data_IF_347464393385
#
_entry.id   IF_347464393385
#
_cell.length_a   1.000
_cell.length_b   1.000
_cell.length_c   1.000
_cell.angle_alpha   90.00
_cell.angle_beta   90.00
_cell.angle_gamma   90.00
#
_symmetry.space_group_name_H-M   'P 1'
#
loop_
_entity.id
_entity.type
_entity.pdbx_description
1 polymer ?
#
# COMPACT_ATOMS: atom_id res chain seq x y z
N UNK A 1 14.52 -34.90 -9.08
CA UNK A 1 13.88 -33.44 -9.64
C UNK A 1 15.06 -32.77 -8.80
N UNK A 2 15.88 -31.99 -9.28
CA UNK A 2 16.90 -31.19 -8.64
C UNK A 2 16.19 -30.03 -8.47
N UNK A 3 16.03 -29.32 -7.12
CA UNK A 3 15.48 -27.93 -7.08
C UNK A 3 17.06 -26.95 -6.53
N UNK A 4 16.73 -26.06 -8.08
CA UNK A 4 17.43 -24.85 -7.92
C UNK A 4 17.16 -23.84 -7.10
N UNK A 5 17.76 -23.32 -5.98
CA UNK A 5 17.81 -22.34 -5.03
C UNK A 5 18.57 -21.33 -5.83
N UNK A 6 17.64 -20.29 -5.95
CA UNK A 6 18.56 -18.41 -6.40
C UNK A 6 19.23 -18.11 -5.12
N UNK A 7 19.98 -18.10 -4.57
CA UNK A 7 20.86 -17.22 -3.41
C UNK A 7 21.44 -16.62 -4.34
N UNK A 8 21.44 -14.86 -3.66
CA UNK A 8 22.73 -14.12 -4.15
C UNK A 8 22.22 -13.28 -4.85
N UNK A 9 21.83 -11.86 -4.25
CA UNK A 9 22.67 -10.98 -2.79
C UNK A 9 22.06 -9.52 -3.09
N UNK A 10 21.28 -9.03 -1.76
CA UNK A 10 21.36 -8.04 -1.24
C UNK A 10 21.77 -7.68 0.18
N UNK A 11 22.78 -7.03 0.29
CA UNK A 11 23.22 -6.88 1.50
C UNK A 11 22.40 -4.82 1.58
N UNK A 12 21.02 -5.01 2.42
CA UNK A 12 20.64 -4.17 2.24
C UNK A 12 20.75 -3.62 4.40
N UNK A 13 21.41 -3.60 4.68
CA UNK A 13 21.62 -3.03 6.42
C UNK A 13 20.28 -3.19 7.27
N UNK A 14 20.40 -3.79 8.06
CA UNK A 14 19.20 -3.48 9.26
C UNK A 14 19.25 -2.44 9.67
N UNK A 15 18.44 -1.67 9.22
CA UNK A 15 17.35 -0.67 10.09
C UNK A 15 16.24 -0.87 9.67
N UNK A 16 16.13 -1.66 11.38
CA UNK A 16 15.01 -2.07 11.77
C UNK A 16 13.99 -1.70 11.05
N UNK A 17 12.66 -2.41 11.05
CA UNK A 17 11.77 -2.92 10.22
C UNK A 17 10.26 -2.05 11.39
N UNK A 18 11.08 -1.65 12.26
CA UNK A 18 10.57 -0.89 13.21
C UNK A 18 10.56 0.52 13.29
N UNK A 19 10.73 1.36 12.40
CA UNK A 19 11.03 2.66 12.02
C UNK A 19 10.00 3.19 11.01
N UNK A 20 9.26 2.24 9.79
CA UNK A 20 8.31 2.23 9.32
C UNK A 20 7.44 2.56 9.75
N UNK A 21 6.74 3.86 9.83
CA UNK A 21 4.98 3.96 10.47
C UNK A 21 3.89 3.06 9.43
N UNK A 22 3.70 2.20 10.88
CA UNK A 22 2.47 1.42 10.25
C UNK A 22 1.52 1.97 9.43
N UNK A 23 0.75 1.54 8.78
CA UNK A 23 -1.15 2.62 7.82
C UNK A 23 -1.61 1.42 7.35
N UNK A 24 -3.08 1.95 7.66
CA UNK A 24 -3.91 1.24 7.19
C UNK A 24 -4.77 2.08 5.88
N UNK A 25 -5.87 1.45 5.27
CA UNK A 25 -6.07 2.25 4.61
C UNK A 25 -7.66 2.14 3.99
N UNK A 26 -8.33 2.94 3.37
CA UNK A 26 -9.93 2.56 2.91
C UNK A 26 -10.37 3.50 1.58
N UNK A 27 -10.83 2.31 0.65
CA UNK A 27 -11.04 2.72 -0.77
C UNK A 27 -12.08 3.07 -0.59
N UNK A 28 -13.01 3.74 -1.24
CA UNK A 28 -14.48 3.62 -1.48
C UNK A 28 -14.36 3.46 -3.18
N UNK A 29 -15.21 2.56 -4.36
CA UNK A 29 -15.44 2.75 -5.14
C UNK A 29 -16.64 3.11 -5.79
N UNK A 30 -16.80 4.24 -6.42
CA UNK A 30 -17.86 4.78 -6.98
C UNK A 30 -17.64 4.66 -8.74
N UNK A 31 -18.19 4.51 -9.46
CA UNK A 31 -18.28 4.74 -10.81
C UNK A 31 -17.08 4.36 -11.83
N UNK A 32 -16.23 5.52 -11.97
CA UNK A 32 -14.90 5.42 -12.80
C UNK A 32 -14.03 6.23 -11.64
N UNK A 33 -13.90 6.21 -10.43
CA UNK A 33 -13.07 6.69 -9.54
C UNK A 33 -12.58 5.56 -8.05
N UNK A 34 -11.81 5.43 -7.85
CA UNK A 34 -11.60 5.05 -6.11
C UNK A 34 -11.17 6.10 -5.71
N UNK A 35 -11.84 6.43 -4.21
CA UNK A 35 -11.15 7.67 -3.63
C UNK A 35 -10.65 6.52 -2.37
N UNK A 36 -9.10 6.96 -2.19
CA UNK A 36 -8.52 6.42 -1.31
C UNK A 36 -8.32 7.43 0.26
N UNK A 37 -8.08 7.05 1.05
CA UNK A 37 -7.63 7.53 2.83
C UNK A 37 -6.36 6.67 3.21
N UNK A 38 -6.05 6.77 3.71
CA UNK A 38 -4.73 6.41 4.26
C UNK A 38 -4.62 6.90 5.75
N UNK A 39 -4.52 6.29 7.01
CA UNK A 39 -4.74 6.34 8.21
C UNK A 39 -3.13 5.81 8.93
N UNK A 40 -2.64 6.25 10.00
CA UNK A 40 -1.68 5.57 10.87
C UNK A 40 -2.36 4.53 11.96
N UNK A 41 -1.93 4.01 12.69
CA UNK A 41 -2.11 3.23 14.02
C UNK A 41 -2.67 4.31 14.95
N UNK A 42 -2.38 5.28 15.35
CA UNK A 42 -3.47 6.08 16.09
C UNK A 42 -4.84 6.77 15.34
N UNK A 43 -5.10 5.90 14.09
CA UNK A 43 -6.17 6.95 13.53
C UNK A 43 -5.93 8.44 12.64
N UNK A 44 -4.76 8.79 12.98
CA UNK A 44 -4.66 9.94 12.13
C UNK A 44 -4.64 10.10 10.54
N UNK A 45 -5.31 10.81 10.23
CA UNK A 45 -5.41 10.72 8.50
C UNK A 45 -3.91 11.37 7.90
N UNK A 46 -3.30 10.60 7.36
CA UNK A 46 -2.10 10.76 6.51
C UNK A 46 -1.91 11.45 4.83
N UNK A 47 -3.85 10.90 4.34
CA UNK A 47 -3.35 11.51 3.22
C UNK A 47 -4.81 11.39 2.33
N UNK A 48 -5.57 11.84 1.35
CA UNK A 48 -7.05 11.04 1.01
C UNK A 48 -6.37 11.55 -0.66
N UNK A 49 -6.65 10.85 -1.73
CA UNK A 49 -6.76 10.99 -2.83
C UNK A 49 -7.87 10.07 -4.06
N UNK A 50 -8.34 10.83 -4.82
CA UNK A 50 -8.97 10.08 -5.88
C UNK A 50 -7.84 8.76 -7.23
N UNK A 51 -8.09 8.53 -7.68
CA UNK A 51 -7.70 7.33 -8.30
C UNK A 51 -8.77 6.77 -9.64
N UNK A 52 -8.27 7.30 -11.02
CA UNK A 52 -9.09 5.87 -12.17
C UNK A 52 -9.65 4.99 -11.54
N UNK A 53 -10.96 4.31 -11.78
CA UNK A 53 -11.00 2.93 -11.51
C UNK A 53 -10.49 2.25 -12.90
N UNK A 54 -8.97 2.36 -13.40
CA UNK A 54 -8.86 1.63 -14.53
C UNK A 54 -7.66 0.73 -13.70
N UNK A 55 -6.83 0.11 -14.18
CA UNK A 55 -5.69 -0.90 -14.12
C UNK A 55 -4.87 0.33 -13.49
N UNK A 56 -5.26 1.14 -14.26
CA UNK A 56 -3.55 2.41 -14.58
C UNK A 56 -3.53 2.41 -13.31
N UNK A 57 -4.80 3.43 -13.24
CA UNK A 57 -5.06 3.73 -11.31
C UNK A 57 -4.95 3.15 -10.24
N UNK A 58 -5.39 1.40 -10.43
CA UNK A 58 -5.13 0.73 -9.31
C UNK A 58 -3.48 0.59 -9.06
N UNK A 59 -2.80 0.69 -10.31
CA UNK A 59 -1.21 0.90 -9.34
C UNK A 59 -0.38 1.89 -9.04
N UNK A 60 -1.03 3.20 -9.77
CA UNK A 60 -0.77 4.47 -9.06
C UNK A 60 -1.70 4.33 -7.58
N UNK A 61 -2.42 3.98 -7.36
CA UNK A 61 -3.43 3.56 -5.94
C UNK A 61 -2.56 2.91 -5.17
N UNK A 62 -2.18 1.86 -5.23
CA UNK A 62 -0.61 1.09 -4.34
C UNK A 62 0.54 1.90 -4.09
N UNK A 63 0.79 2.07 -5.40
CA UNK A 63 2.11 2.94 -4.95
C UNK A 63 2.40 3.93 -4.16
N UNK A 64 0.76 4.80 -4.45
CA UNK A 64 0.64 5.86 -3.30
C UNK A 64 0.41 5.73 -1.88
N UNK A 65 -0.41 4.79 -1.36
CA UNK A 65 -0.75 4.02 -0.34
C UNK A 65 1.13 3.28 0.42
N UNK A 66 1.78 2.78 -0.24
CA UNK A 66 2.98 2.04 0.32
C UNK A 66 4.31 3.60 0.29
N UNK A 67 3.76 4.22 -0.36
CA UNK A 67 4.87 5.88 0.34
C UNK A 67 4.51 6.59 1.23
N UNK A 68 3.11 6.25 2.11
CA UNK A 68 3.36 6.52 3.27
C UNK A 68 3.97 5.41 4.86
N UNK A 69 4.45 4.23 4.65
CA UNK A 69 5.29 3.24 5.42
C UNK A 69 4.61 2.08 4.84
N UNK A 70 4.44 1.10 6.16
CA UNK A 70 4.26 -0.08 6.01
C UNK A 70 2.64 -0.29 5.57
N UNK A 71 1.91 -0.66 4.91
CA UNK A 71 0.90 -0.85 4.64
C UNK A 71 0.22 -2.48 5.09
N UNK A 72 -0.16 -2.10 6.48
CA UNK A 72 -0.81 -3.62 6.85
C UNK A 72 -1.90 -3.97 5.95
N UNK A 73 -3.16 -3.68 5.81
CA UNK A 73 -4.13 -3.84 5.00
C UNK A 73 -4.56 -2.63 4.55
N UNK A 74 -5.88 -3.09 3.65
CA UNK A 74 -6.47 -1.93 2.69
C UNK A 74 -8.01 -2.89 2.59
N UNK A 75 -9.33 -1.97 3.34
CA UNK A 75 -10.27 -1.98 3.20
C UNK A 75 -10.95 -1.34 1.81
N UNK A 76 -11.58 -1.98 0.96
CA UNK A 76 -12.07 -1.79 -0.21
C UNK A 76 -13.94 -1.78 -0.16
N UNK A 77 -14.58 -0.75 -0.07
CA UNK A 77 -15.76 -0.77 -0.11
C UNK A 77 -16.16 -0.78 -1.69
N UNK A 78 -16.92 -1.98 -1.82
CA UNK A 78 -17.67 -2.15 -3.36
C UNK A 78 -18.91 -1.54 -3.75
N UNK A 79 -19.52 -0.85 -4.29
CA UNK A 79 -21.33 -0.65 -4.53
C UNK A 79 -21.56 -1.25 -5.74
#
# INVERSE_FOLDING_TARGET
MTTIACKDTVTKTDRSQTDQIEVAAGVDTHQDIHTAAVIDTAGRLLGHRQFPASRRGYLDLLDWLRSFGLLLVVGIEGT
#
